data_IF_249028214203
#
_entry.id   IF_249028214203
#
_cell.length_a   1.000
_cell.length_b   1.000
_cell.length_c   1.000
_cell.angle_alpha   90.00
_cell.angle_beta   90.00
_cell.angle_gamma   90.00
#
_symmetry.space_group_name_H-M   'P 1'
#
loop_
_entity.id
_entity.type
_entity.pdbx_description
1 polymer ?
#
# COMPACT_ATOMS: atom_id res chain seq x y z
N UNK A 1 7.71 37.58 -19.24
CA UNK A 1 7.85 35.96 -17.86
C UNK A 1 6.65 36.02 -17.43
N UNK A 2 6.03 35.05 -16.86
CA UNK A 2 4.57 35.04 -15.70
C UNK A 2 3.86 34.35 -15.53
N UNK A 3 3.55 33.85 -17.37
CA UNK A 3 2.49 32.45 -17.15
C UNK A 3 2.81 31.35 -17.08
N UNK A 4 3.65 30.89 -16.93
CA UNK A 4 4.00 29.13 -16.93
C UNK A 4 4.20 29.15 -15.40
N UNK A 5 4.63 29.88 -14.25
CA UNK A 5 4.69 29.57 -12.72
C UNK A 5 3.59 28.90 -12.12
N UNK A 6 2.56 29.55 -12.79
CA UNK A 6 1.26 29.55 -11.96
C UNK A 6 0.85 27.78 -12.48
N UNK A 7 0.62 27.31 -13.50
CA UNK A 7 0.23 26.13 -13.72
C UNK A 7 0.78 24.93 -13.02
N UNK A 8 2.23 24.91 -12.79
CA UNK A 8 3.33 24.13 -11.83
C UNK A 8 3.00 24.40 -10.29
N UNK A 9 2.03 25.12 -9.57
CA UNK A 9 2.06 25.10 -8.55
C UNK A 9 0.70 24.43 -8.26
N UNK A 10 -0.02 24.07 -9.36
CA UNK A 10 -1.17 24.35 -9.30
C UNK A 10 -0.99 22.13 -9.33
N UNK A 11 -0.19 21.98 -9.94
CA UNK A 11 0.17 20.38 -10.08
C UNK A 11 0.83 19.77 -8.72
N UNK A 12 1.40 20.30 -8.16
CA UNK A 12 2.38 19.70 -6.91
C UNK A 12 0.91 18.67 -6.05
N UNK A 13 1.28 17.46 -6.42
CA UNK A 13 0.89 16.49 -5.73
C UNK A 13 0.48 16.82 -4.30
N UNK A 14 -0.59 16.90 -3.45
CA UNK A 14 -0.59 17.00 -2.29
C UNK A 14 -0.54 16.02 -1.61
N UNK A 15 0.64 15.81 -0.65
CA UNK A 15 0.82 14.57 -0.05
C UNK A 15 -0.46 14.10 0.81
N UNK A 16 -1.20 13.40 0.60
CA UNK A 16 -2.48 12.63 1.46
C UNK A 16 -1.89 12.08 2.44
N UNK A 17 -1.78 12.94 3.86
CA UNK A 17 -1.37 11.53 4.97
C UNK A 17 -2.50 10.71 5.81
N UNK A 18 -3.78 10.63 4.61
CA UNK A 18 -4.41 9.91 5.06
C UNK A 18 -4.84 7.92 3.84
N UNK A 19 -3.41 8.41 3.10
CA UNK A 19 -3.15 7.21 2.14
C UNK A 19 -1.95 6.53 2.50
N UNK A 20 -2.19 4.92 2.16
CA UNK A 20 -1.11 4.23 2.59
C UNK A 20 -0.93 3.99 1.31
N UNK A 21 0.85 3.23 0.48
CA UNK A 21 0.55 2.79 -0.55
C UNK A 21 1.58 1.56 -0.01
N UNK A 22 1.72 0.33 -0.98
CA UNK A 22 2.34 -0.74 -0.62
C UNK A 22 1.87 -1.49 -2.29
N UNK A 23 3.45 -2.36 -2.33
CA UNK A 23 3.39 -2.33 -3.82
C UNK A 23 3.65 -3.97 -3.86
N UNK A 24 2.56 -4.95 -4.41
CA UNK A 24 2.64 -5.85 -4.64
C UNK A 24 3.33 -6.70 -6.25
N UNK A 25 3.79 -7.87 -6.08
CA UNK A 25 4.03 -8.21 -6.88
C UNK A 25 3.56 -9.98 -7.29
N UNK A 26 2.68 -10.30 -7.97
CA UNK A 26 2.20 -11.26 -8.21
C UNK A 26 2.78 -12.86 -8.38
N UNK A 27 3.15 -13.59 -7.59
CA UNK A 27 4.08 -14.77 -7.53
C UNK A 27 3.29 -15.93 -9.14
N UNK A 28 2.54 -15.49 -9.48
CA UNK A 28 1.41 -16.49 -10.43
C UNK A 28 2.04 -16.02 -12.12
N UNK A 29 1.88 -14.58 -12.16
CA UNK A 29 2.17 -13.95 -13.23
C UNK A 29 3.30 -12.88 -13.49
N UNK A 30 3.67 -12.42 -12.17
CA UNK A 30 5.00 -11.68 -11.99
C UNK A 30 4.47 -10.18 -12.66
N UNK A 31 2.94 -10.18 -12.29
CA UNK A 31 2.41 -8.50 -12.22
C UNK A 31 3.01 -7.94 -11.25
N UNK A 32 3.24 -6.60 -11.56
CA UNK A 32 3.29 -5.66 -10.71
C UNK A 32 1.87 -4.66 -10.25
N UNK A 33 1.66 -4.32 -9.09
CA UNK A 33 0.65 -3.49 -8.35
C UNK A 33 0.45 -2.91 -7.77
N UNK A 34 0.21 -1.80 -7.61
CA UNK A 34 0.09 -0.61 -6.99
C UNK A 34 -0.96 -0.81 -5.63
N UNK A 35 -1.19 -0.77 -5.00
CA UNK A 35 -2.32 -0.89 -4.13
C UNK A 35 -2.13 0.65 -2.98
N UNK A 36 -3.05 1.60 -3.22
CA UNK A 36 -3.40 2.82 -2.52
C UNK A 36 -4.80 2.78 -1.47
N UNK A 37 -4.22 2.50 -0.09
CA UNK A 37 -5.01 2.08 0.81
C UNK A 37 -5.64 3.34 1.80
N UNK A 38 -6.47 3.55 2.12
CA UNK A 38 -7.04 4.46 2.99
C UNK A 38 -6.97 4.13 4.50
N UNK A 39 -6.44 4.77 5.49
CA UNK A 39 -5.94 4.63 6.84
C UNK A 39 -7.31 4.48 7.60
N UNK A 40 -8.66 5.07 7.04
CA UNK A 40 -10.09 5.63 7.70
C UNK A 40 -10.70 4.09 7.34
N UNK A 41 -10.51 3.24 6.18
CA UNK A 41 -10.81 2.18 6.11
C UNK A 41 -10.93 1.15 5.67
N UNK A 42 -9.51 1.05 5.29
CA UNK A 42 -9.22 -0.43 5.09
C UNK A 42 -7.89 -0.70 6.29
N UNK A 43 -7.57 0.07 6.73
CA UNK A 43 -6.58 -0.23 8.00
C UNK A 43 -7.02 -0.39 9.14
N UNK A 44 -7.43 -1.02 10.06
CA UNK A 44 -8.26 -1.37 11.07
C UNK A 44 -7.14 -1.09 13.01
N UNK A 45 -7.88 -0.84 13.50
CA UNK A 45 -7.15 -0.39 14.55
C UNK A 45 -6.86 -1.90 15.62
N UNK A 46 -5.47 -1.80 16.33
CA UNK A 46 -5.85 -3.63 17.07
C UNK A 46 -5.67 -2.77 18.28
N UNK A 47 -6.22 -3.18 19.03
CA UNK A 47 -6.94 -2.60 20.77
C UNK A 47 -6.11 -3.98 21.71
N UNK A 48 -5.39 -4.79 21.30
CA UNK A 48 -4.21 -5.84 22.11
C UNK A 48 -3.59 -5.31 22.29
N UNK A 49 -3.37 -4.99 23.73
CA UNK A 49 -1.74 -5.05 24.55
C UNK A 49 -0.91 -5.42 24.36
N UNK A 50 -1.26 -6.97 23.79
CA UNK A 50 -0.25 -7.75 23.63
C UNK A 50 0.56 -8.12 22.75
N UNK A 51 0.10 -7.05 21.59
CA UNK A 51 0.41 -7.48 20.07
C UNK A 51 1.11 -6.37 19.86
N UNK A 52 2.34 -6.28 18.93
CA UNK A 52 3.34 -5.25 18.53
C UNK A 52 2.55 -4.00 17.61
N UNK A 53 1.71 -4.80 16.57
CA UNK A 53 1.21 -4.26 15.68
C UNK A 53 0.18 -3.23 16.50
N UNK A 54 -0.15 -1.95 15.97
CA UNK A 54 -1.06 -0.84 16.10
C UNK A 54 -2.10 -0.77 15.65
N UNK A 55 -1.65 -1.51 14.07
CA UNK A 55 -2.53 -1.41 12.99
C UNK A 55 -2.93 -2.62 12.55
N UNK A 56 -3.62 -2.97 11.70
CA UNK A 56 -3.82 -4.21 10.92
C UNK A 56 -4.45 -3.99 9.73
N UNK A 57 -3.89 -4.47 8.20
CA UNK A 57 -4.75 -4.58 7.39
C UNK A 57 -4.83 -6.37 6.97
N UNK A 58 -6.24 -6.67 6.27
CA UNK A 58 -6.34 -7.71 5.83
C UNK A 58 -7.22 -7.83 4.62
N UNK A 59 -6.76 -7.97 3.64
CA UNK A 59 -7.24 -7.31 2.25
C UNK A 59 -7.09 -8.99 1.43
N UNK A 60 -7.36 -9.26 0.22
CA UNK A 60 -7.95 -10.13 -0.90
C UNK A 60 -7.81 -8.79 -1.96
N UNK A 61 -6.23 -9.13 -2.94
CA UNK A 61 -6.25 -8.59 -3.52
C UNK A 61 -6.00 -9.09 -5.10
N UNK A 62 -6.93 -9.48 -6.29
CA UNK A 62 -7.49 -9.44 -6.98
C UNK A 62 -6.06 -9.01 -8.11
N UNK A 63 -5.03 -9.96 -9.07
CA UNK A 63 -4.25 -9.45 -9.68
C UNK A 63 -5.57 -9.11 -11.36
N UNK A 64 -4.79 -7.60 -11.47
CA UNK A 64 -5.50 -7.59 -12.86
C UNK A 64 -4.88 -7.92 -14.00
N UNK A 65 -3.75 -8.62 -13.95
CA UNK A 65 -3.68 -9.31 -14.92
C UNK A 65 -4.14 -10.92 -15.32
N UNK A 66 -3.86 -11.65 -14.31
CA UNK A 66 -4.22 -13.12 -13.89
C UNK A 66 -5.29 -13.75 -13.21
N UNK A 67 -6.04 -12.76 -12.44
CA UNK A 67 -7.06 -13.08 -11.28
C UNK A 67 -6.58 -14.01 -11.00
N UNK A 68 -5.61 -14.17 -10.09
CA UNK A 68 -5.13 -14.65 -9.23
C UNK A 68 -5.24 -14.11 -7.58
N UNK A 69 -5.70 -14.88 -6.58
CA UNK A 69 -6.06 -14.13 -5.58
C UNK A 69 -4.98 -14.20 -4.62
N UNK A 70 -4.90 -12.84 -4.27
CA UNK A 70 -3.30 -12.53 -3.14
C UNK A 70 -3.92 -12.18 -1.84
N UNK A 71 -3.62 -13.24 -0.78
CA UNK A 71 -4.60 -12.97 0.54
C UNK A 71 -3.27 -12.19 0.89
N UNK A 72 -3.31 -10.66 1.89
CA UNK A 72 -2.35 -9.84 2.00
C UNK A 72 -2.92 -9.56 3.63
N UNK A 73 -2.14 -9.92 4.58
CA UNK A 73 -2.01 -9.43 6.04
C UNK A 73 -0.50 -8.17 6.65
N UNK A 74 -1.20 -7.60 7.16
CA UNK A 74 -0.16 -6.73 7.20
C UNK A 74 0.09 -5.90 8.77
N UNK A 75 0.64 -6.08 9.39
CA UNK A 75 0.70 -5.26 10.86
C UNK A 75 1.20 -3.82 10.26
N UNK A 76 1.04 -2.87 11.08
CA UNK A 76 1.52 -1.83 11.12
C UNK A 76 2.10 -0.97 12.45
N UNK A 77 3.04 -0.45 12.75
CA UNK A 77 3.25 0.51 14.02
C UNK A 77 2.48 2.08 13.99
N UNK A 78 2.68 3.00 14.62
CA UNK A 78 1.81 4.08 14.94
C UNK A 78 2.47 4.89 13.86
N UNK A 79 3.28 4.69 13.38
CA UNK A 79 3.43 5.78 12.00
C UNK A 79 3.72 5.13 10.95
N UNK A 80 2.39 3.86 10.57
CA UNK A 80 2.16 3.27 9.65
C UNK A 80 3.28 2.47 8.89
N UNK A 81 4.36 2.14 9.35
CA UNK A 81 5.52 1.23 9.01
C UNK A 81 4.96 -0.08 8.97
N UNK A 82 4.96 -1.09 7.96
CA UNK A 82 4.75 -2.19 8.10
C UNK A 82 6.12 -2.98 9.23
N UNK A 83 5.67 -4.13 10.07
CA UNK A 83 6.52 -4.75 11.05
C UNK A 83 6.25 -5.98 10.67
N UNK A 84 4.65 -6.42 10.24
CA UNK A 84 4.89 -8.03 10.29
C UNK A 84 3.89 -7.73 8.71
N UNK A 85 4.23 -8.89 8.20
CA UNK A 85 3.70 -9.25 6.91
C UNK A 85 3.68 -10.74 6.92
N UNK A 86 2.02 -11.20 6.48
CA UNK A 86 1.51 -12.89 5.99
C UNK A 86 0.90 -12.37 4.74
N UNK A 87 1.85 -12.51 3.19
CA UNK A 87 1.19 -12.80 2.18
C UNK A 87 1.40 -14.13 1.26
N UNK A 88 -0.09 -14.39 1.18
CA UNK A 88 0.08 -15.86 0.37
C UNK A 88 -0.03 -15.73 -1.13
N UNK A 89 0.33 -16.08 -2.20
CA UNK A 89 0.28 -15.84 -3.72
C UNK A 89 0.62 -14.81 -4.20
N UNK A 90 1.67 -13.90 -3.41
CA UNK A 90 2.09 -12.64 -3.70
C UNK A 90 3.82 -12.26 -3.38
N UNK A 91 4.30 -11.11 -3.49
CA UNK A 91 5.15 -10.44 -2.69
C UNK A 91 5.26 -9.44 -2.50
N UNK A 92 5.62 -8.49 -1.29
CA UNK A 92 5.49 -7.41 -1.40
C UNK A 92 6.94 -6.94 -1.92
N UNK A 93 7.07 -5.72 -2.59
CA UNK A 93 7.90 -5.17 -3.48
C UNK A 93 7.84 -3.72 -2.81
N UNK A 94 9.19 -2.93 -3.28
CA UNK A 94 9.51 -1.55 -2.92
C UNK A 94 8.73 -0.72 -4.60
N UNK A 95 8.72 0.54 -3.61
CA UNK A 95 8.48 1.21 -5.15
C UNK A 95 9.09 1.38 -6.30
N UNK A 96 10.96 1.56 -5.97
CA UNK A 96 11.37 0.94 -7.05
C UNK A 96 11.79 0.11 -8.11
N UNK A 97 11.26 -1.48 -7.19
CA UNK A 97 10.90 -2.43 -7.44
C UNK A 97 9.77 -2.28 -8.69
N UNK A 98 8.80 -1.80 -8.20
CA UNK A 98 7.30 -1.34 -8.90
C UNK A 98 8.03 -0.42 -10.46
N UNK A 99 8.43 0.47 -10.42
CA UNK A 99 8.81 1.33 -11.27
C UNK A 99 9.73 0.50 -12.76
N UNK A 100 10.55 -0.12 -11.99
CA UNK A 100 11.43 -0.93 -12.94
C UNK A 100 11.05 -2.07 -13.64
#
# INVERSE_FOLDING_TARGET
>A
MGFFNFINNLFKPKKDYNLVTVYLKDNKCGNKMKLVLRKSYDIHRVYDKKREEEFKLTKVVICDKCYHKIKVELGFDKSYNIITKDIKGGTLITEEEYNS
#
